data_IF_725321114399
#
_entry.id   IF_725321114399
#
_cell.length_a   1.000
_cell.length_b   1.000
_cell.length_c   1.000
_cell.angle_alpha   90.00
_cell.angle_beta   90.00
_cell.angle_gamma   90.00
#
_symmetry.space_group_name_H-M   'P 1'
#
loop_
_entity.id
_entity.type
_entity.pdbx_description
1 polymer ?
#
# COMPACT_ATOMS: atom_id res chain seq x y z
N UNK A 1 55.93 38.48 22.31
CA UNK A 1 56.39 36.88 22.50
C UNK A 1 54.98 36.79 23.13
N UNK A 2 53.76 36.04 22.35
CA UNK A 2 52.93 36.02 23.16
C UNK A 2 52.12 34.62 22.97
N UNK A 3 51.88 33.62 22.88
CA UNK A 3 51.21 32.63 22.83
C UNK A 3 49.66 32.41 23.08
N UNK A 4 49.19 32.72 22.18
CA UNK A 4 47.43 31.77 22.04
C UNK A 4 46.71 30.83 22.12
N UNK A 5 46.18 30.15 22.88
CA UNK A 5 45.68 28.74 22.96
C UNK A 5 45.06 28.25 21.75
N UNK A 6 45.60 26.88 21.76
CA UNK A 6 44.90 26.08 20.49
C UNK A 6 43.65 25.47 20.67
N UNK A 7 42.22 25.54 20.23
CA UNK A 7 41.01 25.11 20.58
C UNK A 7 41.54 23.69 20.43
N UNK A 8 40.70 22.63 20.82
CA UNK A 8 40.44 21.05 20.03
C UNK A 8 39.28 20.99 19.24
N UNK A 9 39.46 20.44 18.35
CA UNK A 9 39.12 20.38 17.23
C UNK A 9 37.36 19.03 17.84
N UNK A 10 36.45 19.75 17.28
CA UNK A 10 35.17 18.92 17.50
C UNK A 10 34.95 17.32 16.64
N UNK A 11 35.06 16.31 17.46
CA UNK A 11 35.07 15.29 16.36
C UNK A 11 33.40 15.24 15.91
N UNK A 12 32.89 15.29 14.83
CA UNK A 12 31.07 14.93 14.68
C UNK A 12 31.26 13.51 14.53
N UNK A 13 29.95 12.99 15.41
CA UNK A 13 29.64 11.77 15.24
C UNK A 13 28.87 11.45 14.58
N UNK A 14 29.25 10.02 14.05
CA UNK A 14 27.72 10.05 12.97
C UNK A 14 26.82 9.73 13.46
N UNK A 15 25.58 10.42 13.03
CA UNK A 15 24.37 10.71 12.79
C UNK A 15 23.32 9.56 12.95
N UNK A 16 22.54 9.37 14.38
CA UNK A 16 21.73 8.26 13.99
C UNK A 16 20.73 8.26 13.17
N UNK A 17 20.46 7.21 12.55
CA UNK A 17 19.49 6.61 11.61
C UNK A 17 18.28 7.06 12.46
N UNK A 18 17.39 7.93 11.94
CA UNK A 18 16.14 7.95 12.50
C UNK A 18 15.27 6.86 12.18
N UNK A 19 14.66 6.43 12.99
CA UNK A 19 14.19 5.20 13.22
C UNK A 19 12.65 5.53 12.27
N UNK A 20 12.17 4.70 10.89
CA UNK A 20 11.27 5.13 10.08
C UNK A 20 9.77 5.10 11.10
N UNK A 21 8.62 5.34 10.29
CA UNK A 21 7.16 5.45 11.17
C UNK A 21 6.81 4.32 11.94
N UNK A 22 6.58 4.40 13.26
CA UNK A 22 5.56 3.64 13.77
C UNK A 22 4.71 3.46 13.68
N UNK A 23 4.00 2.47 12.93
CA UNK A 23 2.49 1.75 12.42
C UNK A 23 1.70 2.02 13.75
N UNK A 24 0.82 3.14 14.19
CA UNK A 24 0.48 2.57 15.88
C UNK A 24 -0.29 1.68 15.44
N UNK A 25 -0.70 0.75 16.15
CA UNK A 25 -1.67 -0.16 16.68
C UNK A 25 -2.44 0.60 17.69
N UNK A 26 -3.79 0.47 17.51
CA UNK A 26 -4.75 1.56 18.36
C UNK A 26 -4.77 0.13 19.64
N UNK A 27 -4.65 0.75 20.82
CA UNK A 27 -4.86 -0.50 21.82
C UNK A 27 -6.32 -0.50 22.20
N UNK A 28 -6.96 -2.27 21.96
CA UNK A 28 -7.93 -2.54 22.48
C UNK A 28 -9.07 -2.80 21.62
N UNK A 29 -9.02 -2.69 20.29
CA UNK A 29 -9.94 -2.81 19.17
C UNK A 29 -9.87 -4.41 18.80
N UNK A 30 -11.10 -5.39 18.48
CA UNK A 30 -11.15 -6.42 18.44
C UNK A 30 -10.60 -6.82 17.31
N UNK A 31 -9.85 -7.44 16.69
CA UNK A 31 -9.71 -7.82 15.34
C UNK A 31 -10.48 -7.75 14.36
N UNK A 32 -11.14 -6.87 13.12
CA UNK A 32 -11.83 -7.05 12.24
C UNK A 32 -11.72 -8.42 11.29
N UNK A 33 -12.86 -8.84 11.09
CA UNK A 33 -12.74 -10.44 10.42
C UNK A 33 -11.58 -9.99 9.19
N UNK A 34 -11.78 -8.70 8.32
CA UNK A 34 -10.92 -8.85 6.84
C UNK A 34 -9.44 -8.70 7.32
N UNK A 35 -9.23 -8.36 8.32
CA UNK A 35 -7.68 -7.86 9.34
C UNK A 35 -7.17 -9.52 9.31
N UNK A 36 -8.23 -10.24 10.13
CA UNK A 36 -7.76 -11.71 10.40
C UNK A 36 -7.14 -12.10 9.13
N UNK A 37 -8.05 -12.50 8.45
CA UNK A 37 -8.07 -13.24 7.04
C UNK A 37 -6.75 -12.38 5.91
N UNK A 38 -6.67 -11.19 6.42
CA UNK A 38 -5.12 -10.65 5.39
C UNK A 38 -4.11 -11.50 6.33
N UNK A 39 -4.13 -11.50 7.69
CA UNK A 39 -3.16 -11.79 8.84
C UNK A 39 -2.53 -13.79 8.71
N UNK A 40 -4.07 -14.32 8.31
CA UNK A 40 -3.98 -15.72 7.69
C UNK A 40 -3.11 -15.82 6.79
N UNK A 41 -3.63 -15.11 6.12
CA UNK A 41 -2.73 -15.70 4.09
C UNK A 41 -1.53 -15.36 4.36
N UNK A 42 -0.82 -14.01 4.71
CA UNK A 42 0.64 -14.20 5.12
C UNK A 42 1.17 -14.82 6.05
N UNK A 43 0.60 -15.40 7.01
CA UNK A 43 1.07 -16.71 7.68
C UNK A 43 1.48 -17.62 6.75
N UNK A 44 0.19 -18.45 6.51
CA UNK A 44 0.08 -19.09 5.33
C UNK A 44 1.11 -19.85 4.24
N UNK A 45 1.29 -17.90 3.26
CA UNK A 45 2.15 -17.97 2.49
C UNK A 45 3.78 -18.36 2.77
N UNK A 46 4.07 -17.13 3.83
CA UNK A 46 5.27 -17.49 4.73
C UNK A 46 5.63 -19.20 4.92
N UNK A 47 4.42 -19.64 5.73
CA UNK A 47 4.93 -20.97 5.93
C UNK A 47 4.94 -21.66 4.85
N UNK A 48 4.39 -21.67 3.82
CA UNK A 48 4.47 -22.61 2.32
C UNK A 48 5.82 -22.57 2.12
N UNK A 49 6.79 -21.31 1.97
CA UNK A 49 7.72 -20.89 1.46
C UNK A 49 8.56 -21.26 2.80
N UNK A 50 8.43 -21.93 3.90
CA UNK A 50 9.55 -21.91 4.99
C UNK A 50 10.24 -21.18 5.90
N UNK A 51 9.38 -19.83 5.30
CA UNK A 51 10.18 -19.15 6.35
C UNK A 51 9.62 -18.39 7.71
N UNK A 52 10.74 -17.91 8.58
CA UNK A 52 10.28 -17.30 9.70
C UNK A 52 9.50 -16.18 9.70
N UNK A 53 9.46 -15.55 10.97
CA UNK A 53 8.88 -14.19 10.88
C UNK A 53 9.94 -13.01 10.74
N UNK A 54 10.89 -13.69 11.07
CA UNK A 54 12.21 -12.85 11.32
C UNK A 54 12.89 -12.46 9.68
N UNK A 55 12.55 -13.37 8.81
CA UNK A 55 13.58 -13.17 7.52
C UNK A 55 12.19 -12.50 6.85
N UNK A 56 11.04 -12.53 6.68
CA UNK A 56 10.13 -12.15 6.38
C UNK A 56 10.19 -10.79 6.59
N UNK A 57 10.41 -10.10 8.06
CA UNK A 57 10.48 -9.34 8.26
C UNK A 57 11.30 -8.24 8.07
N UNK A 58 12.84 -8.73 7.67
CA UNK A 58 13.72 -8.77 7.17
C UNK A 58 13.38 -8.12 5.80
N UNK A 59 12.96 -9.19 4.75
CA UNK A 59 13.17 -8.92 3.42
C UNK A 59 11.92 -7.88 3.25
N UNK A 60 11.04 -7.70 4.29
CA UNK A 60 10.07 -6.57 4.14
C UNK A 60 10.23 -4.77 4.41
N UNK A 61 11.97 -4.89 5.47
CA UNK A 61 12.30 -3.98 5.57
C UNK A 61 11.29 -3.33 6.85
N UNK A 62 10.29 -4.28 7.51
CA UNK A 62 9.43 -4.05 8.73
C UNK A 62 9.96 -4.76 10.31
N UNK A 63 9.49 -4.24 11.19
CA UNK A 63 9.85 -4.67 12.65
C UNK A 63 9.10 -6.07 12.34
N UNK A 64 9.81 -7.30 13.51
CA UNK A 64 9.62 -8.40 13.56
C UNK A 64 7.89 -8.07 14.67
N UNK A 65 8.06 -7.67 15.80
CA UNK A 65 6.82 -7.26 16.16
C UNK A 65 5.33 -6.68 15.66
N UNK A 66 6.12 -5.87 14.43
CA UNK A 66 4.67 -5.29 13.96
C UNK A 66 4.31 -6.69 12.81
N UNK A 67 5.08 -7.34 12.11
CA UNK A 67 4.66 -8.41 11.30
C UNK A 67 4.27 -9.58 12.12
N UNK A 68 4.09 -9.59 13.50
CA UNK A 68 3.57 -10.51 14.09
C UNK A 68 1.96 -10.11 14.61
N UNK A 69 1.99 -8.76 14.58
CA UNK A 69 0.82 -8.52 15.06
C UNK A 69 -0.03 -8.44 13.69
N UNK A 70 0.84 -7.70 12.47
CA UNK A 70 -0.32 -7.99 11.60
C UNK A 70 -0.58 -9.97 10.94
N UNK A 71 0.29 -10.59 11.54
CA UNK A 71 -0.30 -12.10 11.27
C UNK A 71 -1.35 -12.95 12.07
N UNK A 72 -1.76 -11.71 12.99
CA UNK A 72 -2.55 -12.08 14.02
C UNK A 72 -4.02 -11.07 14.39
N UNK A 73 -4.18 -10.01 12.82
CA UNK A 73 -5.31 -9.10 12.57
C UNK A 73 -4.98 -8.27 13.65
N UNK A 74 -4.07 -7.65 14.14
CA UNK A 74 -4.37 -6.88 15.08
C UNK A 74 -3.84 -5.78 15.30
N UNK A 75 -2.73 -5.50 13.53
CA UNK A 75 -2.38 -4.56 12.93
C UNK A 75 -2.63 -4.26 11.70
N UNK A 76 -2.57 -3.06 11.17
CA UNK A 76 -3.62 -2.38 9.73
C UNK A 76 -1.31 -1.79 8.98
N UNK A 77 -1.77 -2.57 8.03
CA UNK A 77 -0.82 -2.54 7.16
C UNK A 77 -0.73 -1.33 6.28
N UNK A 78 0.10 -0.03 5.57
CA UNK A 78 -0.15 0.81 4.87
C UNK A 78 0.42 -0.15 3.97
N UNK A 79 -0.19 0.48 2.37
CA UNK A 79 -0.24 0.44 1.15
C UNK A 79 1.60 -0.12 1.19
N UNK A 80 2.16 0.74 1.55
CA UNK A 80 3.80 0.36 0.93
C UNK A 80 4.45 -0.75 1.93
N UNK A 81 3.77 -1.18 2.83
CA UNK A 81 3.76 -1.87 4.15
C UNK A 81 3.40 -3.34 3.38
N UNK A 82 2.26 -3.10 2.58
CA UNK A 82 1.34 -4.32 2.07
C UNK A 82 2.25 -5.09 1.10
N UNK A 83 2.83 -4.01 -0.02
CA UNK A 83 3.70 -4.05 -0.88
C UNK A 83 4.70 -4.79 -0.35
N UNK A 84 5.53 -4.05 0.43
CA UNK A 84 6.98 -5.46 0.85
C UNK A 84 6.60 -6.47 1.33
N UNK A 85 5.48 -6.80 2.41
CA UNK A 85 5.30 -8.17 2.57
C UNK A 85 5.05 -8.92 0.90
N UNK A 86 3.73 -8.38 0.16
CA UNK A 86 3.59 -9.13 -1.01
C UNK A 86 4.90 -9.25 -1.79
N UNK A 87 5.76 -8.65 -2.00
CA UNK A 87 7.28 -8.80 -2.50
C UNK A 87 8.20 -9.82 -1.90
N UNK A 88 8.23 -9.79 -0.53
CA UNK A 88 9.07 -10.66 0.55
C UNK A 88 8.69 -11.86 -0.30
N UNK A 89 7.03 -12.64 -0.18
CA UNK A 89 6.39 -13.64 -0.17
C UNK A 89 6.67 -13.81 -1.46
N UNK A 90 6.87 -13.32 -2.41
CA UNK A 90 6.61 -13.53 -4.11
C UNK A 90 5.31 -13.67 -4.68
N UNK A 91 4.49 -13.08 -3.63
CA UNK A 91 2.79 -12.60 -4.38
C UNK A 91 2.72 -11.16 -5.00
N UNK A 92 1.37 -11.05 -5.28
CA UNK A 92 1.05 -9.93 -5.15
C UNK A 92 0.48 -9.28 -4.43
N UNK A 93 -0.05 -7.85 -4.15
CA UNK A 93 -0.59 -7.01 -3.05
C UNK A 93 -2.00 -7.32 -3.04
N UNK A 94 -2.50 -7.24 -4.52
CA UNK A 94 -3.80 -8.71 -5.15
C UNK A 94 -4.61 -9.52 -4.29
N UNK A 95 -3.41 -10.57 -4.54
CA UNK A 95 -2.78 -11.74 -4.11
C UNK A 95 -3.78 -11.83 -2.10
N UNK A 96 -2.68 -11.12 -1.84
CA UNK A 96 -3.02 -10.54 -0.01
C UNK A 96 -4.28 -9.99 0.17
N UNK A 97 -4.95 -9.48 -1.11
CA UNK A 97 -5.96 -8.65 -0.34
C UNK A 97 -7.14 -9.56 -0.65
N UNK A 98 -6.90 -10.87 -1.91
CA UNK A 98 -8.39 -11.60 -2.47
C UNK A 98 -8.72 -12.43 -1.39
N UNK A 99 -8.50 -12.46 -0.26
CA UNK A 99 -8.44 -13.36 0.93
C UNK A 99 -9.83 -13.71 1.04
N UNK A 100 -10.30 -14.75 0.63
CA UNK A 100 -11.85 -15.59 1.12
C UNK A 100 -12.66 -15.29 0.34
N UNK A 101 -12.62 -14.81 -0.86
CA UNK A 101 -13.67 -15.22 -2.31
C UNK A 101 -13.53 -16.99 -2.05
N UNK A 102 -14.50 -17.85 -2.07
CA UNK A 102 -13.90 -19.48 -3.09
C UNK A 102 -13.67 -19.29 -4.01
N UNK A 103 -13.26 -19.81 -5.17
CA UNK A 103 -12.80 -19.91 -6.33
C UNK A 103 -14.53 -19.87 -6.64
N UNK A 104 -14.77 -18.40 -7.63
CA UNK A 104 -15.54 -18.42 -7.92
C UNK A 104 -16.04 -19.17 -9.22
N UNK A 105 -17.20 -20.33 -9.46
CA UNK A 105 -16.33 -20.62 -11.08
C UNK A 105 -16.33 -19.68 -11.93
N UNK A 106 -15.99 -19.71 -13.02
CA UNK A 106 -15.75 -19.04 -14.10
C UNK A 106 -16.86 -18.67 -14.96
N UNK A 107 -18.21 -17.91 -14.04
CA UNK A 107 -19.26 -17.29 -14.78
C UNK A 107 -19.13 -16.22 -15.74
N UNK A 108 -19.47 -16.07 -16.96
CA UNK A 108 -18.68 -15.14 -17.49
C UNK A 108 -19.49 -13.80 -17.12
N UNK A 109 -20.25 -13.33 -15.80
CA UNK A 109 -20.99 -12.44 -15.56
C UNK A 109 -20.65 -12.50 -14.40
N UNK A 110 -19.74 -11.80 -13.43
CA UNK A 110 -19.85 -11.36 -12.17
C UNK A 110 -20.47 -10.08 -11.72
N UNK A 111 -21.26 -10.00 -10.76
CA UNK A 111 -22.04 -8.58 -10.04
C UNK A 111 -21.58 -8.70 -8.32
N UNK A 112 -20.83 -7.82 -8.08
CA UNK A 112 -20.62 -7.36 -6.81
C UNK A 112 -21.11 -5.72 -5.96
N UNK A 113 -22.27 -6.22 -5.19
CA UNK A 113 -23.16 -5.41 -4.67
C UNK A 113 -22.08 -4.08 -3.75
N UNK A 114 -22.96 -3.43 -3.39
CA UNK A 114 -22.17 -2.57 -2.27
C UNK A 114 -21.60 -3.07 -1.21
N UNK A 115 -22.33 -4.06 -0.66
CA UNK A 115 -21.88 -4.04 0.43
C UNK A 115 -21.18 -5.89 0.68
N UNK A 116 -20.86 -6.55 -0.78
CA UNK A 116 -20.09 -7.39 -0.67
C UNK A 116 -18.48 -7.10 -0.86
N UNK A 117 -18.02 -7.84 -1.34
CA UNK A 117 -15.96 -8.50 -1.59
C UNK A 117 -15.75 -7.87 -0.09
N UNK A 118 -14.60 -8.21 -0.28
CA UNK A 118 -13.56 -8.14 1.17
C UNK A 118 -12.85 -6.82 1.09
N UNK A 119 -13.17 -5.81 2.60
CA UNK A 119 -12.96 -5.22 2.29
C UNK A 119 -11.78 -4.74 3.54
N UNK A 120 -10.41 -4.71 3.68
CA UNK A 120 -9.29 -4.65 4.55
C UNK A 120 -9.22 -3.26 5.02
N UNK A 121 -9.19 -3.12 6.15
CA UNK A 121 -8.35 -1.67 6.29
C UNK A 121 -6.79 -1.77 6.18
N UNK A 122 -6.64 -0.56 5.72
CA UNK A 122 -5.30 -0.51 5.25
C UNK A 122 -4.60 0.59 5.69
N UNK A 123 -4.89 1.52 6.39
CA UNK A 123 -4.12 2.44 7.20
C UNK A 123 -5.22 3.17 8.70
N UNK A 124 -5.05 4.03 8.87
CA UNK A 124 -5.59 4.59 10.19
C UNK A 124 -7.30 5.42 9.78
N UNK A 125 -7.93 4.81 9.24
CA UNK A 125 -9.16 5.34 8.67
C UNK A 125 -9.27 4.62 7.39
N UNK A 126 -8.63 4.34 6.97
CA UNK A 126 -8.47 4.21 5.32
C UNK A 126 -9.11 2.48 5.16
N UNK A 127 -9.77 2.03 3.77
CA UNK A 127 -10.06 0.57 3.70
C UNK A 127 -9.90 0.47 2.24
N UNK A 128 -9.84 -0.58 1.55
CA UNK A 128 -9.40 -0.98 0.44
C UNK A 128 -10.31 -1.86 0.49
N UNK A 129 -10.93 -2.23 -0.75
CA UNK A 129 -11.56 -3.18 -1.10
C UNK A 129 -12.08 -3.39 -2.35
N UNK A 130 -11.13 -5.09 -3.00
CA UNK A 130 -10.86 -5.66 -3.91
C UNK A 130 -12.20 -5.69 -4.66
N UNK A 131 -12.76 -5.17 -5.81
CA UNK A 131 -13.59 -5.54 -6.54
C UNK A 131 -14.26 -6.75 -7.59
N UNK A 132 -13.03 -7.16 -7.54
CA UNK A 132 -13.10 -8.34 -8.60
C UNK A 132 -12.04 -9.75 -7.67
N UNK A 133 -12.63 -10.85 -7.66
CA UNK A 133 -11.64 -11.93 -6.96
C UNK A 133 -11.01 -12.79 -7.95
N UNK A 134 -10.98 -12.57 -9.30
CA UNK A 134 -9.98 -13.21 -10.14
C UNK A 134 -8.40 -12.70 -10.90
N UNK A 135 -7.83 -13.05 -11.24
CA UNK A 135 -6.94 -12.73 -11.55
C UNK A 135 -6.88 -12.59 -12.83
N UNK A 136 -6.91 -11.06 -13.04
CA UNK A 136 -6.93 -10.83 -14.38
C UNK A 136 -5.57 -9.67 -15.18
N UNK A 137 -5.75 -9.25 -16.50
CA UNK A 137 -4.81 -8.24 -16.47
C UNK A 137 -5.10 -6.88 -16.05
N UNK A 138 -6.06 -6.79 -15.20
CA UNK A 138 -6.26 -5.80 -14.58
C UNK A 138 -6.41 -6.06 -13.35
N UNK A 139 -6.19 -5.46 -12.26
CA UNK A 139 -7.25 -5.37 -10.75
C UNK A 139 -7.66 -3.90 -10.24
N UNK A 140 -8.97 -3.84 -10.24
CA UNK A 140 -9.99 -3.14 -9.79
C UNK A 140 -10.02 -2.86 -8.18
N UNK A 141 -9.40 -1.78 -7.39
CA UNK A 141 -9.58 -1.76 -6.10
C UNK A 141 -10.57 -0.43 -5.65
N UNK A 142 -11.16 -0.65 -4.89
CA UNK A 142 -11.68 0.40 -3.91
C UNK A 142 -10.99 0.69 -2.91
N UNK A 143 -10.46 2.50 -3.53
CA UNK A 143 -10.15 3.24 -1.44
C UNK A 143 -10.93 3.68 -0.70
N UNK A 144 -11.16 3.58 0.11
CA UNK A 144 -12.30 4.52 0.88
C UNK A 144 -11.54 5.11 2.18
N UNK A 145 -11.53 6.83 2.58
CA UNK A 145 -11.26 7.56 3.15
C UNK A 145 -9.75 7.13 3.29
N UNK A 146 -8.76 7.02 2.60
CA UNK A 146 -7.30 7.05 2.42
C UNK A 146 -6.97 8.18 3.40
N UNK A 147 -5.68 7.99 4.49
CA UNK A 147 -5.19 8.81 5.12
C UNK A 147 -4.79 10.59 4.94
N UNK A 148 -4.92 11.10 5.53
CA UNK A 148 -4.88 12.28 5.21
C UNK A 148 -2.93 13.14 5.32
N UNK A 149 -2.32 12.00 5.86
CA UNK A 149 -0.63 12.40 5.53
C UNK A 149 -0.11 11.49 4.32
N UNK A 150 0.61 11.44 3.52
CA UNK A 150 1.55 10.72 2.76
C UNK A 150 2.27 10.10 3.45
N UNK A 151 2.50 8.69 3.20
CA UNK A 151 3.22 7.65 3.71
C UNK A 151 4.36 7.85 2.66
N UNK A 152 5.43 6.81 3.13
CA UNK A 152 6.87 6.63 2.38
C UNK A 152 6.40 6.12 0.88
N UNK A 153 7.02 6.33 -0.05
CA UNK A 153 7.04 6.42 -1.60
C UNK A 153 7.21 4.55 -1.90
N UNK A 154 6.22 4.47 -2.91
CA UNK A 154 6.61 2.83 -3.22
C UNK A 154 6.54 2.98 -5.14
N UNK A 155 6.25 1.71 -5.29
CA UNK A 155 6.80 1.55 -7.01
C UNK A 155 6.93 0.16 -7.30
N UNK A 156 5.93 -0.25 -8.07
CA UNK A 156 5.78 -1.85 -8.69
C UNK A 156 5.29 -2.02 -10.03
N UNK A 157 5.34 -2.99 -10.61
CA UNK A 157 5.79 -3.08 -11.81
C UNK A 157 3.96 -3.07 -12.40
N UNK A 158 3.99 -2.41 -13.54
CA UNK A 158 2.68 -2.41 -14.53
C UNK A 158 2.44 -1.06 -14.54
N UNK A 159 1.17 -0.75 -15.23
CA UNK A 159 0.19 0.44 -14.65
C UNK A 159 -0.90 0.82 -13.82
N UNK A 160 -0.80 1.63 -13.32
CA UNK A 160 -1.93 2.19 -12.36
C UNK A 160 -2.57 3.37 -13.20
N UNK A 161 -3.80 2.97 -13.02
CA UNK A 161 -5.24 4.21 -13.50
C UNK A 161 -5.80 4.59 -12.33
N UNK A 162 -5.95 5.71 -11.75
CA UNK A 162 -6.49 6.16 -10.86
C UNK A 162 -7.73 7.37 -10.61
N UNK A 163 -8.61 7.31 -10.44
CA UNK A 163 -10.04 8.03 -10.75
C UNK A 163 -10.80 8.10 -9.37
N UNK A 164 -10.99 9.34 -9.06
CA UNK A 164 -11.77 10.54 -8.16
C UNK A 164 -13.21 9.84 -8.13
N UNK A 165 -13.83 8.49 -7.46
CA UNK A 165 -15.19 9.06 -7.30
C UNK A 165 -16.04 9.96 -6.49
N UNK A 166 -15.43 10.30 -5.62
CA UNK A 166 -15.63 10.89 -4.16
C UNK A 166 -14.69 11.94 -3.60
N UNK A 167 -14.60 13.53 -3.52
CA UNK A 167 -13.66 13.95 -2.50
C UNK A 167 -12.69 14.29 -3.59
N UNK A 168 -11.11 14.65 -2.66
CA UNK A 168 -10.18 15.00 -3.56
C UNK A 168 -8.81 14.33 -2.80
N UNK A 169 -8.39 13.78 -4.12
CA UNK A 169 -7.06 12.95 -3.94
C UNK A 169 -5.76 13.76 -4.00
N UNK A 170 -4.39 14.07 -3.42
CA UNK A 170 -3.33 14.21 -3.44
C UNK A 170 -2.25 12.65 -3.97
N UNK A 171 -2.00 13.13 -5.32
CA UNK A 171 -0.97 11.96 -5.62
C UNK A 171 0.71 12.13 -5.98
N UNK A 172 1.02 12.05 -5.10
CA UNK A 172 2.93 12.56 -5.59
C UNK A 172 3.68 11.53 -6.36
N UNK A 173 4.32 11.77 -7.51
CA UNK A 173 4.87 11.07 -8.25
C UNK A 173 6.68 11.42 -8.68
N UNK A 174 6.83 10.82 -7.49
CA UNK A 174 8.42 11.07 -7.16
C UNK A 174 8.17 12.02 -6.55
N UNK A 175 9.56 12.82 -5.88
CA UNK A 175 9.37 13.87 -5.18
C UNK A 175 9.27 15.29 -5.26
N UNK A 176 8.33 15.93 -4.88
CA UNK A 176 8.30 17.35 -5.51
C UNK A 176 7.26 17.36 -6.92
N UNK A 177 6.56 16.50 -7.15
CA UNK A 177 6.01 16.32 -8.31
C UNK A 177 3.89 15.73 -7.90
N UNK A 178 3.74 17.05 -7.45
CA UNK A 178 1.86 16.41 -6.83
C UNK A 178 1.08 16.88 -7.80
N UNK A 179 -0.26 15.92 -8.33
CA UNK A 179 -1.26 16.20 -8.63
C UNK A 179 -2.19 16.36 -7.45
N UNK A 180 -3.02 17.26 -7.77
CA UNK A 180 -4.34 17.46 -6.73
C UNK A 180 -6.03 16.77 -7.60
N UNK A 181 -6.56 15.91 -7.56
CA UNK A 181 -7.33 15.15 -8.15
C UNK A 181 -8.52 15.38 -7.73
N UNK A 182 -9.65 15.93 -8.47
CA UNK A 182 -11.30 16.06 -7.50
C UNK A 182 -12.06 15.20 -7.97
N UNK A 183 -13.12 15.11 -7.90
CA UNK A 183 -14.25 13.91 -8.05
C UNK A 183 -14.86 13.99 -9.91
N UNK A 184 -14.43 13.25 -10.09
CA UNK A 184 -14.39 12.93 -11.95
C UNK A 184 -13.59 12.27 -12.61
N UNK A 185 -12.29 13.18 -11.79
CA UNK A 185 -11.07 13.43 -12.28
C UNK A 185 -10.18 12.31 -12.23
N UNK A 186 -9.09 11.45 -13.32
CA UNK A 186 -8.28 10.61 -13.02
C UNK A 186 -6.83 10.90 -13.47
N UNK A 187 -5.97 9.58 -13.30
CA UNK A 187 -4.62 9.83 -13.33
C UNK A 187 -4.31 8.48 -14.22
N UNK A 188 -3.40 8.41 -14.79
CA UNK A 188 -2.44 6.90 -15.45
C UNK A 188 -0.88 7.31 -15.25
N UNK A 189 -0.14 6.56 -14.63
CA UNK A 189 0.95 6.55 -14.60
C UNK A 189 1.77 5.21 -14.34
N UNK A 190 2.81 4.87 -14.68
CA UNK A 190 4.14 3.73 -14.55
C UNK A 190 3.83 3.26 -13.38
N UNK A 191 3.64 2.15 -12.50
CA UNK A 191 3.79 1.96 -11.67
C UNK A 191 5.81 1.11 -11.11
N UNK A 192 6.27 1.57 -11.92
CA UNK A 192 7.74 2.38 -11.64
C UNK A 192 8.36 3.49 -11.13
N UNK A 193 7.48 4.39 -11.35
CA UNK A 193 7.51 5.72 -10.71
C UNK A 193 6.99 5.29 -9.75
N UNK A 194 8.28 6.06 -8.84
CA UNK A 194 7.68 6.53 -7.58
C UNK A 194 6.83 6.97 -7.09
N UNK A 195 5.49 6.34 -6.29
CA UNK A 195 4.64 7.68 -5.59
C UNK A 195 4.03 6.80 -4.51
N UNK A 196 2.92 8.24 -3.85
CA UNK A 196 2.42 8.22 -2.97
C UNK A 196 1.36 8.79 -2.89
N UNK A 197 0.08 8.52 -2.07
CA UNK A 197 -1.19 9.36 -2.27
C UNK A 197 -1.69 9.56 -0.88
N UNK A 198 -2.31 10.79 -0.39
CA UNK A 198 -3.22 11.08 0.38
C UNK A 198 -4.53 11.65 0.48
N UNK A 199 -5.49 11.82 0.94
CA UNK A 199 -6.90 12.75 0.83
C UNK A 199 -6.11 14.12 1.09
N UNK A 200 -6.67 14.86 0.25
CA UNK A 200 -6.45 15.83 -0.69
C UNK A 200 -6.83 17.16 0.49
N UNK A 201 -8.31 16.76 1.23
CA UNK A 201 -9.35 17.90 1.80
C UNK A 201 -9.55 16.79 3.06
N UNK A 202 -10.21 17.17 3.94
CA UNK A 202 -11.17 16.78 4.87
C UNK A 202 -12.89 16.62 4.46
N UNK A 203 -13.14 15.08 4.47
CA UNK A 203 -14.58 14.52 4.24
C UNK A 203 -13.98 13.26 4.01
N UNK A 204 -15.55 12.82 3.25
CA UNK A 204 -15.08 10.90 2.72
C UNK A 204 -15.00 11.16 1.08
N UNK A 205 -14.06 10.42 1.34
CA UNK A 205 -13.26 9.99 -0.44
C UNK A 205 -13.04 8.65 -0.60
N UNK A 206 -13.05 8.50 -1.78
CA UNK A 206 -13.49 7.45 -2.54
C UNK A 206 -12.84 7.48 -3.91
N UNK A 207 -12.16 6.30 -4.06
CA UNK A 207 -10.84 5.79 -4.93
C UNK A 207 -11.32 4.80 -5.79
N UNK A 208 -11.23 4.87 -7.14
CA UNK A 208 -10.86 3.88 -8.07
C UNK A 208 -9.56 3.42 -8.37
N UNK A 209 -8.68 2.45 -8.26
CA UNK A 209 -7.50 2.47 -8.79
C UNK A 209 -7.52 0.76 -9.08
N UNK A 210 -6.75 0.92 -10.51
CA UNK A 210 -7.12 -0.12 -11.69
C UNK A 210 -5.34 -0.28 -11.75
N UNK A 211 -5.04 -1.77 -11.08
CA UNK A 211 -3.37 -1.81 -11.39
C UNK A 211 -3.63 -2.89 -12.69
N UNK A 212 -2.26 -2.80 -13.68
CA UNK A 212 -2.68 -3.70 -14.90
C UNK A 212 -0.73 -3.97 -14.98
N UNK A 213 -1.17 -5.18 -15.01
CA UNK A 213 0.23 -5.76 -15.26
C UNK A 213 0.95 -5.75 -16.57
N UNK A 214 0.36 -5.43 -16.66
CA UNK A 214 1.05 -4.97 -18.38
C UNK A 214 1.74 -4.18 -18.66
N UNK A 215 2.87 -4.08 -19.14
CA UNK A 215 4.35 -3.26 -19.23
C UNK A 215 3.89 -2.13 -20.14
N UNK A 216 3.75 -0.65 -19.45
CA UNK A 216 3.96 0.40 -19.88
C UNK A 216 3.83 0.83 -21.64
N UNK A 217 5.10 -0.40 -21.97
CA UNK A 217 5.70 0.35 -23.59
C UNK A 217 4.35 -0.96 -23.67
N UNK A 218 3.13 -1.86 -23.40
CA UNK A 218 2.49 -2.74 -24.82
C UNK A 218 1.05 -1.41 -24.91
N UNK A 219 1.14 -0.37 -24.26
CA UNK A 219 -0.17 0.77 -24.52
C UNK A 219 0.35 1.62 -25.66
N UNK A 220 -0.52 2.17 -26.68
CA UNK A 220 -0.30 3.14 -27.75
C UNK A 220 0.34 4.33 -27.32
N UNK A 221 0.85 4.91 -27.93
CA UNK A 221 1.22 6.46 -27.44
C UNK A 221 -0.20 7.29 -27.77
N UNK A 222 -0.79 8.28 -26.75
CA UNK A 222 -1.61 8.90 -27.33
C UNK A 222 -1.69 9.45 -28.21
N UNK A 223 -2.14 9.80 -29.54
CA UNK A 223 -2.68 10.23 -30.21
C UNK A 223 -2.63 11.82 -29.88
N UNK A 224 -0.96 12.89 -29.90
CA UNK A 224 -1.51 14.12 -29.59
C UNK A 224 -2.25 15.25 -31.04
N UNK A 225 -3.54 15.01 -30.46
CA UNK A 225 -4.94 16.41 -31.48
C UNK A 225 -4.30 17.57 -31.03
#
# INVERSE_FOLDING_TARGET
MTRGPRTPGSRATPDSATPGPRATAAPGAEPSPPAVRLGERIRSRRRELNLTLVEVAERAELSHPFLSQLERGRARPSMSSLFRIARALGVTQDWLLAAGSPPVPAEPVTVLRHDEGIAVPVSVGGVARQLLAEPGRYTPTEFLNPQATFEEFFEHDGTEFVYIAQGVLDVELGPGRLFTLTAGECLRYPGSTPHRWRAGCPGPVRVLMIHSDLPSSALPEPHAH
#
